data_IF_367642124639
#
_entry.id   IF_367642124639
#
_cell.length_a   1.000
_cell.length_b   1.000
_cell.length_c   1.000
_cell.angle_alpha   90.00
_cell.angle_beta   90.00
_cell.angle_gamma   90.00
#
_symmetry.space_group_name_H-M   'P 1'
#
loop_
_entity.id
_entity.type
_entity.pdbx_description
1 polymer ?
#
# COMPACT_ATOMS: atom_id res chain seq x y z
N UNK A 1 -24.22 -68.29 -5.19
CA UNK A 1 -23.65 -68.26 -4.03
C UNK A 1 -23.59 -69.69 -3.23
N UNK A 2 -23.16 -70.40 -4.19
CA UNK A 2 -23.21 -72.10 -3.54
C UNK A 2 -21.17 -72.42 -4.64
N UNK A 3 -20.79 -71.83 -5.22
CA UNK A 3 -19.51 -72.47 -5.81
C UNK A 3 -18.38 -71.90 -5.30
N UNK A 4 -18.33 -71.06 -4.05
CA UNK A 4 -17.03 -70.26 -3.74
C UNK A 4 -17.10 -71.21 -2.46
N UNK A 5 -17.89 -71.74 -1.61
CA UNK A 5 -17.85 -72.17 -0.58
C UNK A 5 -17.64 -73.65 -0.80
N UNK A 6 -17.68 -74.32 -1.98
CA UNK A 6 -16.58 -75.75 -2.68
C UNK A 6 -15.71 -75.22 -2.18
N UNK A 7 -14.80 -74.46 -3.41
CA UNK A 7 -13.34 -73.67 -3.72
C UNK A 7 -12.04 -73.72 -2.32
N UNK A 8 -12.95 -73.07 -1.03
CA UNK A 8 -11.81 -72.83 0.14
C UNK A 8 -12.30 -74.07 0.62
N UNK A 9 -13.00 -75.48 0.29
CA UNK A 9 -12.52 -76.91 1.42
C UNK A 9 -11.83 -78.01 0.24
N UNK A 10 -11.42 -77.66 -1.00
CA UNK A 10 -10.29 -78.64 -1.44
C UNK A 10 -8.86 -77.74 -0.95
N UNK A 11 -9.20 -76.20 -1.18
CA UNK A 11 -7.44 -75.47 -0.79
C UNK A 11 -6.56 -76.08 0.52
N UNK A 12 -8.02 -76.04 1.30
CA UNK A 12 -7.73 -76.72 3.06
C UNK A 12 -7.13 -78.55 2.98
N UNK A 13 -7.68 -79.05 1.47
CA UNK A 13 -6.89 -80.44 2.05
C UNK A 13 -5.37 -80.74 1.28
N UNK A 14 -4.52 -79.60 0.11
CA UNK A 14 -3.87 -80.07 0.09
C UNK A 14 -2.45 -79.16 0.56
N UNK A 15 -3.01 -78.21 1.77
CA UNK A 15 -2.25 -78.33 2.99
C UNK A 15 -1.57 -79.04 3.76
N UNK A 16 -2.19 -80.24 4.07
CA UNK A 16 -1.80 -81.07 5.68
C UNK A 16 -1.25 -82.48 4.96
N UNK A 17 -0.85 -82.19 3.67
CA UNK A 17 -0.40 -83.57 2.84
C UNK A 17 1.29 -84.02 2.98
N UNK A 18 1.71 -82.53 3.23
CA UNK A 18 3.14 -82.32 2.62
C UNK A 18 4.26 -82.32 3.89
N UNK A 19 4.28 -82.84 4.62
CA UNK A 19 5.58 -83.30 6.02
C UNK A 19 5.80 -84.49 6.19
N UNK A 20 6.96 -85.19 5.88
CA UNK A 20 6.97 -86.60 5.70
C UNK A 20 8.61 -86.39 4.72
N UNK A 21 9.38 -85.70 5.36
CA UNK A 21 11.22 -86.04 4.92
C UNK A 21 11.93 -85.07 6.25
N UNK A 22 12.42 -86.44 7.06
CA UNK A 22 13.89 -86.10 7.93
C UNK A 22 14.47 -87.25 7.92
N UNK A 23 15.96 -86.32 7.43
CA UNK A 23 16.74 -85.53 8.19
C UNK A 23 17.90 -84.36 7.49
N UNK A 24 18.33 -83.70 7.52
CA UNK A 24 19.28 -83.69 8.94
C UNK A 24 19.05 -82.16 9.74
N UNK A 25 18.98 -82.01 10.67
CA UNK A 25 18.84 -80.73 11.45
C UNK A 25 20.84 -80.53 11.51
N UNK A 26 21.13 -79.53 10.63
CA UNK A 26 22.21 -78.53 10.60
C UNK A 26 22.67 -78.02 9.26
N UNK A 27 21.86 -77.20 8.95
CA UNK A 27 22.45 -75.95 8.50
C UNK A 27 21.26 -74.56 8.26
N UNK A 28 20.54 -74.79 8.73
CA UNK A 28 19.43 -73.61 8.86
C UNK A 28 19.50 -72.49 9.54
N UNK A 29 20.02 -72.65 11.17
CA UNK A 29 19.95 -72.11 12.09
C UNK A 29 21.57 -71.41 12.06
N UNK A 30 23.00 -71.59 11.21
CA UNK A 30 23.79 -71.08 10.81
C UNK A 30 23.25 -69.94 9.96
N UNK A 31 22.61 -70.71 8.87
CA UNK A 31 22.18 -69.53 7.51
C UNK A 31 21.43 -68.63 8.65
N UNK A 32 20.60 -68.51 9.17
CA UNK A 32 19.56 -67.73 9.79
C UNK A 32 20.53 -66.65 10.43
N UNK A 33 21.53 -67.32 11.76
CA UNK A 33 22.25 -66.98 11.95
C UNK A 33 23.51 -65.62 11.41
N UNK A 34 23.80 -66.14 10.27
CA UNK A 34 24.47 -65.42 9.65
C UNK A 34 23.79 -63.89 9.42
N UNK A 35 22.96 -64.41 8.31
CA UNK A 35 21.84 -62.99 7.57
C UNK A 35 21.49 -62.28 9.32
N UNK A 36 21.21 -62.88 10.77
CA UNK A 36 20.85 -62.15 11.81
C UNK A 36 22.21 -61.44 12.03
N UNK A 37 23.53 -61.91 11.83
CA UNK A 37 25.07 -60.82 11.92
C UNK A 37 25.07 -59.77 11.12
N UNK A 38 24.67 -60.23 10.19
CA UNK A 38 25.21 -59.41 8.61
C UNK A 38 24.27 -58.33 8.71
N UNK A 39 22.71 -58.18 9.12
CA UNK A 39 21.83 -57.13 9.43
C UNK A 39 21.94 -56.27 10.07
N UNK A 40 22.77 -57.05 11.64
CA UNK A 40 22.52 -56.13 12.75
C UNK A 40 23.62 -55.21 12.41
N UNK A 41 24.79 -55.56 11.95
CA UNK A 41 26.31 -54.84 11.04
C UNK A 41 25.61 -53.95 10.38
N UNK A 42 24.84 -53.87 9.40
CA UNK A 42 24.71 -53.11 8.49
C UNK A 42 23.62 -51.83 9.11
N UNK A 43 22.77 -51.92 9.97
CA UNK A 43 21.89 -51.37 10.56
C UNK A 43 22.51 -50.93 12.00
N UNK A 44 23.59 -50.71 12.55
CA UNK A 44 24.57 -50.42 13.20
C UNK A 44 25.17 -49.28 12.83
N UNK A 45 25.53 -50.00 11.24
CA UNK A 45 26.58 -49.07 10.27
C UNK A 45 26.03 -47.62 10.02
N UNK A 46 24.46 -48.23 9.40
CA UNK A 46 23.62 -46.87 8.93
C UNK A 46 23.06 -45.70 9.99
N UNK A 47 22.68 -46.05 11.51
CA UNK A 47 22.53 -45.59 12.48
C UNK A 47 23.68 -44.80 13.10
N UNK A 48 24.62 -45.00 12.76
CA UNK A 48 25.88 -44.26 13.18
C UNK A 48 26.32 -43.22 12.30
N UNK A 49 25.67 -43.38 10.87
CA UNK A 49 26.01 -42.76 9.60
C UNK A 49 25.49 -41.16 9.33
N UNK A 50 23.50 -42.07 9.73
CA UNK A 50 22.69 -40.64 9.67
C UNK A 50 22.45 -39.14 10.43
N UNK A 51 23.41 -39.62 11.68
CA UNK A 51 23.34 -38.74 12.67
C UNK A 51 24.52 -37.70 12.18
N UNK A 52 25.58 -38.39 11.49
CA UNK A 52 26.50 -37.43 10.90
C UNK A 52 26.91 -36.66 10.12
N UNK A 53 25.58 -37.20 8.74
CA UNK A 53 24.94 -36.42 7.89
C UNK A 53 24.37 -35.12 8.69
N UNK A 54 23.30 -35.81 9.28
CA UNK A 54 21.99 -34.23 10.34
C UNK A 54 23.01 -33.54 10.94
N UNK A 55 24.08 -33.61 11.47
CA UNK A 55 25.35 -33.08 12.21
C UNK A 55 25.81 -31.96 11.19
N UNK A 56 26.43 -32.64 9.61
CA UNK A 56 26.63 -31.95 8.73
C UNK A 56 25.64 -30.57 8.75
N UNK A 57 24.25 -31.04 7.98
CA UNK A 57 23.42 -30.44 7.33
C UNK A 57 23.04 -28.91 8.58
N UNK A 58 23.13 -29.43 9.77
CA UNK A 58 22.67 -28.69 10.65
C UNK A 58 23.63 -27.30 10.98
N UNK A 59 25.20 -27.68 11.08
CA UNK A 59 26.22 -26.95 11.09
C UNK A 59 25.93 -25.64 9.69
N UNK A 60 25.72 -26.37 8.12
CA UNK A 60 25.22 -26.16 7.35
C UNK A 60 24.59 -24.46 7.08
N UNK A 61 23.76 -25.28 7.74
CA UNK A 61 22.00 -24.62 7.27
C UNK A 61 22.01 -23.28 8.89
N UNK A 62 22.10 -22.27 8.23
CA UNK A 62 21.92 -20.93 9.34
C UNK A 62 20.37 -20.74 9.96
N UNK A 63 19.60 -21.23 9.23
CA UNK A 63 17.99 -21.21 9.25
C UNK A 63 17.12 -21.83 10.34
N UNK A 64 17.78 -22.62 11.02
CA UNK A 64 16.83 -23.91 11.32
C UNK A 64 16.65 -23.41 12.76
N UNK A 65 15.39 -22.78 13.48
CA UNK A 65 15.17 -22.68 14.52
C UNK A 65 15.19 -23.25 15.32
N UNK A 66 14.96 -24.83 15.36
CA UNK A 66 14.48 -26.13 16.26
C UNK A 66 15.41 -27.05 16.17
N UNK A 67 17.20 -26.36 16.72
CA UNK A 67 18.33 -27.16 16.57
C UNK A 67 18.40 -28.19 18.02
N UNK A 68 17.77 -28.12 19.02
CA UNK A 68 17.44 -28.96 20.34
C UNK A 68 16.54 -30.48 19.43
N UNK A 69 15.82 -30.28 18.80
CA UNK A 69 15.07 -31.44 17.94
C UNK A 69 15.86 -32.27 17.47
N UNK A 70 16.66 -31.97 16.56
CA UNK A 70 17.47 -32.68 15.64
C UNK A 70 19.08 -33.57 16.68
N UNK A 71 19.11 -32.68 17.76
CA UNK A 71 19.73 -33.67 18.77
C UNK A 71 18.79 -34.57 19.32
N UNK A 72 17.55 -34.65 19.96
CA UNK A 72 17.22 -35.74 19.82
C UNK A 72 17.07 -36.61 19.17
N UNK A 73 16.83 -36.14 18.17
CA UNK A 73 16.27 -37.03 17.17
C UNK A 73 18.03 -37.51 16.55
N UNK A 74 18.88 -37.39 16.39
CA UNK A 74 20.35 -37.84 16.24
C UNK A 74 20.94 -38.82 17.50
N UNK A 75 20.07 -38.46 18.66
CA UNK A 75 20.27 -39.46 19.68
C UNK A 75 19.24 -40.29 19.97
N UNK A 76 18.56 -40.46 19.32
CA UNK A 76 17.56 -41.32 19.51
C UNK A 76 18.09 -42.86 18.14
N UNK A 77 18.41 -42.46 17.29
CA UNK A 77 18.49 -43.03 16.47
C UNK A 77 20.16 -43.82 16.46
N UNK A 78 21.31 -43.10 17.29
CA UNK A 78 22.30 -43.42 17.87
C UNK A 78 22.16 -44.35 19.05
N UNK A 79 20.86 -44.30 20.13
CA UNK A 79 20.91 -45.60 21.07
C UNK A 79 19.93 -46.53 20.19
N UNK A 80 19.25 -46.89 19.09
CA UNK A 80 19.09 -47.74 18.27
C UNK A 80 20.29 -48.28 17.80
N UNK A 81 20.83 -47.96 17.15
CA UNK A 81 22.03 -48.18 16.47
C UNK A 81 23.47 -48.88 17.88
N UNK A 82 23.21 -47.99 18.67
CA UNK A 82 24.28 -49.42 20.14
C UNK A 82 23.55 -50.89 20.20
N UNK A 83 22.14 -50.82 20.30
CA UNK A 83 21.68 -51.67 20.73
C UNK A 83 21.71 -52.84 19.60
N UNK A 84 21.83 -52.57 18.56
CA UNK A 84 22.45 -53.21 17.54
C UNK A 84 23.58 -53.97 17.59
N UNK A 85 24.73 -52.99 17.61
CA UNK A 85 25.77 -53.35 18.22
C UNK A 85 26.28 -53.81 19.12
N UNK A 86 25.25 -53.68 20.30
CA UNK A 86 25.81 -55.16 21.07
C UNK A 86 24.65 -56.30 20.90
N UNK A 87 23.56 -56.38 20.26
CA UNK A 87 23.26 -57.75 19.63
C UNK A 87 24.58 -58.34 19.27
N UNK A 88 25.09 -57.83 18.36
CA UNK A 88 26.77 -58.35 17.55
C UNK A 88 27.38 -58.64 18.27
N UNK A 89 28.08 -58.00 19.62
CA UNK A 89 29.11 -58.41 20.72
C UNK A 89 28.50 -59.45 21.51
N UNK A 90 27.22 -59.62 21.87
CA UNK A 90 26.47 -60.58 22.73
C UNK A 90 26.58 -62.14 22.05
N UNK A 91 26.89 -62.18 20.58
CA UNK A 91 26.56 -63.38 20.31
C UNK A 91 27.86 -64.40 20.08
N UNK A 92 29.30 -63.78 20.91
CA UNK A 92 30.36 -64.69 21.23
C UNK A 92 30.62 -64.63 22.59
N UNK A 93 30.25 -63.70 23.59
CA UNK A 93 30.32 -63.81 25.22
C UNK A 93 28.75 -63.78 25.88
N UNK A 94 28.40 -64.77 26.48
CA UNK A 94 27.19 -64.01 27.32
C UNK A 94 28.03 -63.89 28.78
N UNK A 95 28.11 -62.70 29.19
CA UNK A 95 28.68 -62.04 30.69
C UNK A 95 27.71 -60.83 30.84
N UNK A 96 27.00 -61.88 32.15
CA UNK A 96 26.19 -60.80 32.78
C UNK A 96 26.12 -59.60 32.48
N UNK A 97 27.16 -58.72 32.73
CA UNK A 97 27.50 -57.26 32.86
C UNK A 97 26.67 -56.87 30.94
N UNK A 98 26.96 -57.77 30.01
CA UNK A 98 26.35 -57.37 28.92
C UNK A 98 24.44 -57.22 28.78
N UNK A 99 24.33 -58.30 29.30
CA UNK A 99 23.25 -58.48 29.37
C UNK A 99 22.27 -57.36 29.98
N UNK A 100 23.14 -56.64 31.46
CA UNK A 100 22.89 -55.60 31.92
C UNK A 100 23.02 -54.20 31.24
N UNK A 101 23.79 -53.98 30.43
CA UNK A 101 24.27 -52.88 29.11
C UNK A 101 23.08 -52.75 28.11
N UNK A 102 22.97 -54.05 27.77
CA UNK A 102 21.42 -53.97 26.49
C UNK A 102 20.23 -53.89 27.43
N UNK A 103 20.06 -54.33 28.69
CA UNK A 103 18.82 -53.70 29.37
C UNK A 103 18.53 -51.96 29.74
N UNK A 104 19.72 -51.56 29.87
CA UNK A 104 19.98 -50.32 30.03
C UNK A 104 19.76 -49.40 28.70
N UNK A 105 20.23 -49.90 27.57
CA UNK A 105 20.44 -49.55 26.39
C UNK A 105 18.74 -49.02 25.80
N UNK A 106 18.21 -50.14 26.01
CA UNK A 106 16.70 -50.37 25.29
C UNK A 106 15.88 -49.21 26.21
N UNK A 107 16.14 -49.59 28.20
CA UNK A 107 15.12 -48.34 28.58
C UNK A 107 15.55 -46.75 28.28
N UNK A 108 16.92 -46.64 28.47
CA UNK A 108 17.29 -45.25 27.61
C UNK A 108 16.78 -44.74 26.19
N UNK A 109 16.40 -45.60 25.15
CA UNK A 109 15.96 -45.69 23.54
C UNK A 109 14.64 -45.49 23.96
N UNK A 110 13.80 -46.09 24.70
CA UNK A 110 12.05 -45.60 24.88
C UNK A 110 12.21 -45.07 25.72
N UNK A 111 12.62 -43.90 26.14
CA UNK A 111 12.67 -42.81 27.51
C UNK A 111 13.12 -41.62 26.29
N UNK A 112 14.01 -42.27 25.45
CA UNK A 112 14.61 -40.59 24.16
C UNK A 112 13.48 -40.57 23.43
N UNK A 113 12.92 -41.98 23.06
CA UNK A 113 11.77 -41.95 21.69
C UNK A 113 10.01 -41.45 22.68
N UNK A 114 9.92 -41.47 23.35
CA UNK A 114 8.56 -40.97 24.48
C UNK A 114 9.38 -39.82 24.36
N UNK A 115 10.21 -39.24 24.60
CA UNK A 115 10.20 -37.45 24.37
C UNK A 115 10.16 -36.89 23.11
N UNK A 116 10.59 -37.40 22.07
CA UNK A 116 11.12 -37.23 20.97
C UNK A 116 9.61 -36.97 20.03
N UNK A 117 8.65 -38.24 20.54
CA UNK A 117 7.22 -38.12 20.14
C UNK A 117 6.49 -37.14 20.98
N UNK A 118 6.13 -36.81 21.93
CA UNK A 118 5.93 -35.08 22.46
C UNK A 118 6.03 -33.99 21.86
N UNK A 119 7.33 -33.51 21.60
CA UNK A 119 8.28 -33.07 21.52
C UNK A 119 7.11 -32.74 19.72
N UNK A 120 7.25 -33.34 18.83
CA UNK A 120 7.19 -32.92 17.40
C UNK A 120 5.75 -32.71 17.51
N UNK A 121 4.44 -33.17 18.68
CA UNK A 121 3.30 -32.55 18.19
C UNK A 121 3.12 -31.22 18.30
N UNK A 122 4.27 -30.37 19.19
CA UNK A 122 4.25 -29.19 19.44
C UNK A 122 5.17 -28.51 18.37
N UNK A 123 5.49 -29.31 17.72
CA UNK A 123 6.45 -28.25 16.87
C UNK A 123 5.71 -28.31 15.35
N UNK A 124 5.11 -29.67 14.74
CA UNK A 124 4.33 -29.62 13.49
C UNK A 124 3.69 -28.18 13.43
N UNK A 125 2.56 -27.70 14.52
CA UNK A 125 1.73 -26.69 13.99
C UNK A 125 3.14 -25.02 14.16
N UNK A 126 3.65 -25.07 14.93
CA UNK A 126 4.67 -23.96 14.54
C UNK A 126 4.79 -23.97 13.53
N UNK A 127 5.63 -25.17 12.93
CA UNK A 127 6.34 -24.78 11.15
C UNK A 127 5.30 -24.39 10.50
N UNK A 128 3.85 -24.89 10.32
CA UNK A 128 2.66 -24.52 9.42
C UNK A 128 2.39 -23.47 9.82
N UNK A 129 2.52 -22.85 11.11
CA UNK A 129 1.69 -21.35 11.35
C UNK A 129 2.62 -20.32 10.18
N UNK A 130 3.79 -20.26 10.50
CA UNK A 130 5.10 -19.50 9.65
C UNK A 130 4.86 -19.54 8.63
N UNK A 131 4.47 -20.87 7.52
CA UNK A 131 4.46 -20.97 6.08
C UNK A 131 2.64 -20.17 5.60
N UNK A 132 1.76 -20.13 6.81
CA UNK A 132 0.54 -19.73 6.15
C UNK A 132 0.62 -17.84 6.61
N UNK A 133 1.71 -17.35 7.71
CA UNK A 133 1.82 -16.09 7.94
C UNK A 133 2.70 -15.60 6.33
N UNK A 134 3.39 -16.02 6.17
CA UNK A 134 3.76 -15.37 4.30
C UNK A 134 3.00 -15.50 3.38
N UNK A 135 2.14 -16.69 3.08
CA UNK A 135 1.24 -16.74 2.51
C UNK A 135 0.34 -15.36 2.21
N UNK A 136 -0.31 -15.21 3.67
CA UNK A 136 -1.13 -14.02 4.15
C UNK A 136 -0.55 -12.62 3.82
N UNK A 137 0.71 -12.41 4.18
CA UNK A 137 1.60 -11.29 3.96
C UNK A 137 1.64 -11.27 2.23
N UNK A 138 2.15 -12.27 1.46
CA UNK A 138 1.78 -11.88 0.21
C UNK A 138 0.48 -12.10 -0.49
N UNK A 139 -0.56 -12.53 -0.15
CA UNK A 139 -1.88 -11.87 -0.69
C UNK A 139 -2.36 -10.41 -0.27
N UNK A 140 -1.88 -10.07 1.24
CA UNK A 140 -2.29 -8.55 1.81
C UNK A 140 -1.48 -7.54 0.48
N UNK A 141 -0.17 -7.57 0.11
CA UNK A 141 0.76 -7.55 -0.60
C UNK A 141 0.36 -7.17 -1.89
N UNK A 142 -0.29 -8.07 -2.77
CA UNK A 142 -0.95 -8.21 -4.03
C UNK A 142 -2.29 -7.50 -4.24
N UNK A 143 -2.62 -7.37 -2.88
CA UNK A 143 -4.38 -7.01 -2.80
C UNK A 143 -3.74 -5.17 -3.19
N UNK A 144 -2.60 -5.01 -1.97
CA UNK A 144 -2.53 -3.60 -2.17
C UNK A 144 -2.00 -2.80 -3.37
N UNK A 145 -1.09 -3.62 -3.86
CA UNK A 145 -0.76 -3.28 -5.28
C UNK A 145 -1.68 -2.86 -6.06
N UNK A 146 -2.94 -3.85 -6.41
CA UNK A 146 -3.73 -4.22 -7.02
C UNK A 146 -5.10 -2.46 -6.78
N UNK A 147 -5.37 -2.05 -5.49
CA UNK A 147 -5.87 -1.00 -4.78
C UNK A 147 -5.27 0.04 -5.14
N UNK A 148 -3.79 0.46 -5.40
CA UNK A 148 -2.83 1.23 -6.05
C UNK A 148 -3.23 1.38 -7.57
N UNK A 149 -3.10 0.47 -8.18
CA UNK A 149 -3.47 0.44 -9.40
C UNK A 149 -4.71 0.75 -10.11
N UNK A 150 -5.68 1.00 -9.25
CA UNK A 150 -7.11 1.30 -9.74
C UNK A 150 -7.42 2.98 -9.01
N UNK A 151 -6.29 3.59 -8.10
CA UNK A 151 -6.37 5.14 -7.76
C UNK A 151 -5.81 5.36 -8.61
N UNK A 152 -4.93 5.17 -9.46
CA UNK A 152 -3.92 5.58 -10.61
C UNK A 152 -3.92 5.96 -11.56
N UNK A 153 -5.06 4.73 -12.37
CA UNK A 153 -5.93 5.30 -13.54
C UNK A 153 -7.08 6.12 -12.72
N UNK A 154 -8.10 6.30 -12.25
CA UNK A 154 -8.65 7.23 -11.45
C UNK A 154 -7.92 8.86 -11.62
N UNK A 155 -6.96 8.75 -10.92
CA UNK A 155 -6.07 10.35 -10.76
C UNK A 155 -5.85 10.70 -12.79
N UNK A 156 -5.76 10.03 -13.62
CA UNK A 156 -5.30 10.18 -14.81
C UNK A 156 -6.50 10.78 -15.68
N UNK A 157 -7.60 9.70 -15.41
CA UNK A 157 -9.26 10.22 -15.60
C UNK A 157 -9.48 11.18 -15.06
N UNK A 158 -9.21 11.65 -13.57
CA UNK A 158 -9.73 13.01 -12.56
C UNK A 158 -8.36 13.97 -13.39
N UNK A 159 -8.00 13.85 -13.92
CA UNK A 159 -6.97 15.12 -14.26
C UNK A 159 -7.74 15.55 -15.20
N UNK A 160 -8.07 14.93 -16.26
CA UNK A 160 -8.61 14.80 -17.92
C UNK A 160 -10.39 16.01 -17.20
N UNK A 161 -11.17 15.30 -16.42
CA UNK A 161 -12.26 15.93 -16.02
C UNK A 161 -12.00 17.27 -15.25
N UNK A 162 -11.24 16.95 -14.56
CA UNK A 162 -10.88 18.53 -13.81
C UNK A 162 -10.41 19.77 -14.66
N UNK A 163 -9.67 19.26 -15.89
CA UNK A 163 -9.00 19.96 -16.67
C UNK A 163 -10.21 20.76 -17.24
N UNK A 164 -11.01 19.59 -17.84
CA UNK A 164 -12.48 20.34 -19.02
C UNK A 164 -13.42 21.22 -17.88
N UNK A 165 -13.33 20.75 -16.75
CA UNK A 165 -14.39 21.18 -15.31
C UNK A 165 -13.87 22.65 -15.00
N UNK A 166 -12.70 22.49 -15.33
CA UNK A 166 -11.91 24.46 -14.98
C UNK A 166 -12.00 25.09 -16.09
N UNK A 167 -11.29 24.36 -17.41
CA UNK A 167 -12.11 25.27 -18.86
C UNK A 167 -13.42 25.38 -19.14
N UNK A 168 -14.57 25.31 -18.64
CA UNK A 168 -15.40 25.66 -18.40
C UNK A 168 -15.98 26.34 -17.30
N UNK A 169 -15.29 26.15 -16.32
CA UNK A 169 -15.61 27.07 -15.58
C UNK A 169 -14.62 28.05 -15.28
N UNK A 170 -13.50 28.62 -15.75
CA UNK A 170 -12.85 29.53 -16.09
C UNK A 170 -13.27 30.36 -17.25
N UNK A 171 -14.26 29.91 -17.94
CA UNK A 171 -14.97 30.88 -18.93
C UNK A 171 -16.37 31.40 -17.94
N UNK A 172 -16.93 30.97 -17.28
CA UNK A 172 -17.98 31.09 -16.39
C UNK A 172 -17.23 32.56 -15.84
N UNK A 173 -16.83 33.54 -16.41
CA UNK A 173 -16.44 34.91 -15.16
C UNK A 173 -17.53 35.41 -14.57
N UNK A 174 -17.40 35.74 -13.54
CA UNK A 174 -18.25 36.59 -13.06
C UNK A 174 -18.49 37.91 -13.63
N UNK A 175 -17.21 38.60 -13.76
CA UNK A 175 -17.62 39.94 -14.57
C UNK A 175 -18.54 39.49 -16.12
N UNK A 176 -18.53 38.66 -16.40
CA UNK A 176 -19.36 38.36 -18.13
C UNK A 176 -20.86 37.96 -17.70
N UNK A 177 -21.19 37.48 -16.26
CA UNK A 177 -22.56 37.19 -16.08
C UNK A 177 -23.16 38.31 -15.81
N UNK A 178 -22.89 39.04 -15.18
CA UNK A 178 -23.24 40.60 -14.23
C UNK A 178 -23.14 41.28 -15.51
N UNK A 179 -21.88 41.42 -16.54
CA UNK A 179 -22.07 42.60 -17.71
C UNK A 179 -23.07 42.45 -18.15
N UNK A 180 -23.52 40.73 -18.79
CA UNK A 180 -24.15 40.68 -19.94
C UNK A 180 -25.65 41.07 -18.98
N UNK A 181 -26.01 41.20 -17.66
CA UNK A 181 -27.22 41.37 -16.95
C UNK A 181 -27.67 42.98 -16.97
N UNK A 182 -26.63 43.50 -16.56
CA UNK A 182 -26.56 44.50 -16.84
C UNK A 182 -26.17 45.65 -18.18
N UNK A 183 -25.92 45.05 -19.38
CA UNK A 183 -26.14 45.14 -20.50
C UNK A 183 -27.70 45.21 -21.15
N UNK A 184 -27.96 43.88 -21.00
CA UNK A 184 -29.51 43.61 -21.07
C UNK A 184 -30.75 44.54 -20.85
N UNK A 185 -30.57 44.67 -18.86
CA UNK A 185 -31.20 45.60 -18.72
C UNK A 185 -31.45 47.25 -19.03
N UNK A 186 -30.41 47.18 -19.46
CA UNK A 186 -29.80 48.89 -20.10
C UNK A 186 -30.41 48.81 -21.53
N UNK A 187 -30.74 48.09 -22.33
CA UNK A 187 -30.93 47.77 -23.55
C UNK A 187 -32.44 47.72 -23.66
N UNK A 188 -33.15 46.80 -22.46
CA UNK A 188 -34.83 46.61 -22.35
C UNK A 188 -35.43 47.95 -21.70
N UNK A 189 -34.76 48.61 -20.96
CA UNK A 189 -35.17 50.21 -20.43
C UNK A 189 -34.98 50.98 -20.97
N UNK A 190 -34.11 51.03 -22.14
CA UNK A 190 -33.47 51.80 -22.95
C UNK A 190 -33.10 53.55 -21.89
N UNK A 191 -32.01 52.75 -20.81
CA UNK A 191 -30.96 53.93 -19.77
C UNK A 191 -29.96 54.61 -20.68
N UNK A 192 -30.00 55.55 -20.10
CA UNK A 192 -28.56 56.17 -20.37
C UNK A 192 -27.58 55.66 -20.15
N UNK A 193 -27.65 55.05 -18.57
CA UNK A 193 -26.36 54.20 -17.84
C UNK A 193 -26.94 53.45 -17.10
N UNK A 194 -26.55 52.53 -16.13
CA UNK A 194 -26.73 51.78 -15.13
C UNK A 194 -25.21 51.54 -14.50
N UNK A 195 -25.68 51.38 -13.21
CA UNK A 195 -24.39 51.43 -12.13
C UNK A 195 -24.39 50.80 -11.26
N UNK A 196 -23.80 49.94 -10.54
CA UNK A 196 -23.54 48.99 -9.41
C UNK A 196 -22.68 49.18 -8.77
N UNK A 197 -23.19 49.57 -7.17
CA UNK A 197 -22.34 49.91 -6.42
C UNK A 197 -22.42 48.93 -5.11
N UNK A 198 -20.95 48.37 -5.04
CA UNK A 198 -20.65 47.15 -4.17
C UNK A 198 -20.05 48.11 -2.74
N UNK A 199 -20.36 47.45 -1.77
CA UNK A 199 -19.78 47.80 -0.43
C UNK A 199 -18.37 47.57 -0.43
N UNK A 200 -17.39 47.89 0.07
CA UNK A 200 -15.95 48.09 0.32
C UNK A 200 -15.73 46.84 1.64
N UNK A 201 -14.61 46.09 1.39
CA UNK A 201 -14.17 45.51 2.41
C UNK A 201 -14.30 46.42 4.56
N UNK A 202 -13.74 47.33 4.33
CA UNK A 202 -14.45 47.63 5.61
C UNK A 202 -15.80 48.14 6.10
N UNK A 203 -16.64 47.98 4.70
CA UNK A 203 -18.72 48.07 5.01
C UNK A 203 -19.03 49.16 5.20
N UNK A 204 -17.70 50.48 5.57
CA UNK A 204 -18.10 51.95 5.57
C UNK A 204 -18.71 52.97 4.66
N UNK A 205 -17.92 51.95 3.26
CA UNK A 205 -18.20 52.88 1.97
C UNK A 205 -18.73 51.68 1.21
N UNK A 206 -19.35 52.34 0.12
CA UNK A 206 -19.76 51.71 -1.51
C UNK A 206 -18.53 52.26 -2.66
N UNK A 207 -17.86 51.41 -3.30
CA UNK A 207 -17.27 51.13 -4.36
C UNK A 207 -17.91 51.19 -5.52
N UNK A 208 -18.00 51.66 -6.94
CA UNK A 208 -19.25 51.68 -7.88
C UNK A 208 -17.69 50.72 -8.73
N UNK A 209 -18.73 49.45 -8.90
CA UNK A 209 -18.28 48.17 -9.64
C UNK A 209 -18.19 47.99 -10.78
N UNK A 210 -19.46 48.48 -11.22
CA UNK A 210 -19.61 48.17 -12.87
C UNK A 210 -20.51 49.64 -13.46
N UNK A 211 -20.52 49.90 -14.55
CA UNK A 211 -21.47 50.95 -15.66
C UNK A 211 -21.31 50.13 -16.83
N UNK A 212 -22.70 50.79 -17.33
CA UNK A 212 -23.27 50.15 -18.20
C UNK A 212 -22.03 51.15 -19.93
N UNK A 213 -21.11 51.78 -19.93
CA UNK A 213 -20.88 52.33 -20.44
C UNK A 213 -19.40 52.44 -20.58
N UNK A 214 -18.36 52.37 -19.00
CA UNK A 214 -17.05 52.06 -18.72
C UNK A 214 -16.83 50.60 -18.01
N UNK A 215 -16.13 49.76 -18.75
CA UNK A 215 -15.15 48.67 -17.84
C UNK A 215 -14.48 49.40 -16.81
N UNK A 216 -14.65 48.60 -15.52
CA UNK A 216 -13.25 49.10 -14.24
C UNK A 216 -13.60 50.29 -14.17
N UNK A 217 -14.66 51.17 -13.29
CA UNK A 217 -15.10 52.43 -13.54
C UNK A 217 -13.77 52.77 -12.13
N UNK A 218 -12.36 53.20 -12.11
CA UNK A 218 -11.39 53.40 -10.55
C UNK A 218 -11.82 54.43 -10.01
N UNK A 219 -11.56 53.91 -8.55
CA UNK A 219 -12.01 55.45 -7.50
C UNK A 219 -13.00 55.78 -7.26
N UNK A 220 -14.17 55.51 -7.91
CA UNK A 220 -14.81 56.10 -7.57
C UNK A 220 -16.13 55.73 -5.76
N UNK A 221 -15.95 55.63 -4.28
CA UNK A 221 -16.07 55.83 -3.29
C UNK A 221 -17.65 56.60 -2.86
N UNK A 222 -18.36 56.15 -2.12
CA UNK A 222 -19.33 57.37 -1.20
C UNK A 222 -19.80 56.01 -0.34
N UNK A 223 -19.72 57.07 1.11
CA UNK A 223 -19.64 56.91 2.22
C UNK A 223 -21.48 56.10 2.48
N UNK A 224 -21.94 55.12 3.03
CA UNK A 224 -23.02 54.55 2.80
C UNK A 224 -24.19 54.99 3.99
N UNK A 225 -23.41 56.24 5.19
CA UNK A 225 -24.44 56.60 5.50
C UNK A 225 -25.35 57.76 4.88
N UNK A 226 -25.12 57.99 3.82
CA UNK A 226 -25.75 59.27 3.33
C UNK A 226 -27.35 58.73 3.43
N UNK A 227 -28.25 60.02 3.70
CA UNK A 227 -29.21 59.73 4.02
C UNK A 227 -30.19 59.05 3.02
N UNK A 228 -29.92 59.28 1.17
CA UNK A 228 -30.31 58.83 0.09
C UNK A 228 -29.90 56.99 0.07
N UNK A 229 -29.10 56.69 0.44
CA UNK A 229 -28.75 55.80 0.29
C UNK A 229 -29.35 54.52 1.72
N UNK A 230 -29.10 55.53 2.93
CA UNK A 230 -30.25 54.78 4.11
C UNK A 230 -31.72 54.65 3.44
N UNK A 231 -32.39 55.67 2.89
CA UNK A 231 -34.07 55.73 2.43
C UNK A 231 -34.01 54.27 1.17
N UNK A 232 -32.92 54.04 0.28
CA UNK A 232 -33.12 52.83 -0.20
C UNK A 232 -33.12 51.50 0.14
N UNK A 233 -31.91 51.31 1.22
CA UNK A 233 -31.50 50.37 1.76
C UNK A 233 -32.21 49.94 2.84
N UNK A 234 -33.56 50.93 3.34
CA UNK A 234 -34.62 50.63 4.49
C UNK A 234 -35.69 49.92 3.62
N UNK A 235 -35.76 50.26 2.58
CA UNK A 235 -37.02 49.25 1.46
C UNK A 235 -36.95 48.56 0.58
N UNK A 236 -37.62 47.49 0.60
CA UNK A 236 -37.52 46.47 -0.90
C UNK A 236 -38.10 47.38 -2.54
N UNK A 237 -38.31 48.49 -2.13
CA UNK A 237 -38.97 49.14 -3.98
C UNK A 237 -37.73 49.65 -4.44
N UNK A 238 -37.81 49.95 -5.71
CA UNK A 238 -37.06 51.12 -6.76
C UNK A 238 -37.45 52.35 -5.91
N UNK A 239 -36.30 52.20 -5.67
CA UNK A 239 -36.73 54.82 -4.93
C UNK A 239 -36.08 55.36 -6.18
N UNK A 240 -37.13 56.28 -6.44
CA UNK A 240 -36.08 57.72 -7.17
C UNK A 240 -35.73 58.43 -6.54
N UNK A 241 -34.35 58.65 -7.06
CA UNK A 241 -33.25 60.09 -6.42
C UNK A 241 -33.05 60.95 -6.89
N UNK A 242 -32.33 62.16 -6.17
CA UNK A 242 -32.11 63.43 -7.10
C UNK A 242 -31.28 62.97 -7.91
N UNK A 243 -31.22 63.39 -9.13
CA UNK A 243 -29.68 63.53 -10.31
C UNK A 243 -28.87 64.28 -9.61
N UNK A 244 -28.57 65.07 -8.36
CA UNK A 244 -27.77 65.69 -7.72
C UNK A 244 -26.85 64.96 -7.14
N UNK A 245 -27.35 63.67 -6.59
CA UNK A 245 -26.95 62.69 -5.66
C UNK A 245 -25.61 62.05 -6.10
N UNK A 246 -24.88 61.95 -4.95
CA UNK A 246 -23.49 61.22 -5.52
C UNK A 246 -23.48 60.48 -6.18
N UNK A 247 -24.27 59.26 -5.72
CA UNK A 247 -24.49 57.90 -6.30
C UNK A 247 -24.76 57.86 -7.86
N UNK A 248 -25.68 58.95 -8.62
CA UNK A 248 -25.87 59.49 -9.20
C UNK A 248 -24.99 60.52 -10.21
N UNK A 249 -24.05 60.69 -9.45
CA UNK A 249 -23.06 62.04 -10.50
C UNK A 249 -21.82 60.69 -10.97
N UNK A 250 -21.89 59.97 -11.59
CA UNK A 250 -20.96 58.67 -12.74
C UNK A 250 -20.23 59.81 -13.51
N UNK A 251 -20.04 60.91 -13.53
CA UNK A 251 -19.29 62.08 -14.76
C UNK A 251 -18.70 63.38 -14.04
N UNK A 252 -17.65 63.81 -14.07
CA UNK A 252 -17.11 65.01 -13.09
C UNK A 252 -17.64 66.00 -13.50
N UNK A 253 -17.91 66.20 -15.07
CA UNK A 253 -17.30 67.63 -16.01
C UNK A 253 -18.73 67.79 -17.17
N UNK A 254 -19.82 68.14 -16.93
CA UNK A 254 -20.48 68.81 -17.87
C UNK A 254 -21.87 69.44 -17.42
N UNK A 255 -22.59 70.29 -18.19
CA UNK A 255 -23.98 70.51 -17.91
C UNK A 255 -25.17 69.74 -18.63
N UNK A 256 -24.79 69.00 -17.65
CA UNK A 256 -25.73 67.44 -18.33
C UNK A 256 -26.73 67.47 -16.89
N UNK A 257 -27.92 67.76 -17.43
CA UNK A 257 -29.26 67.74 -16.20
C UNK A 257 -29.66 65.94 -16.72
N UNK A 258 -28.95 65.25 -15.56
CA UNK A 258 -29.32 64.25 -15.64
C UNK A 258 -31.06 63.80 -15.57
N UNK A 259 -31.54 62.44 -16.75
CA UNK A 259 -32.73 62.20 -16.69
C UNK A 259 -33.51 61.63 -15.12
N UNK A 260 -34.47 61.08 -14.97
CA UNK A 260 -35.21 60.58 -13.61
C UNK A 260 -34.03 59.16 -13.39
N UNK A 261 -33.79 59.37 -12.01
CA UNK A 261 -33.08 58.40 -11.44
C UNK A 261 -33.35 57.47 -10.70
N UNK A 262 -33.31 56.41 -10.54
CA UNK A 262 -33.88 55.40 -9.78
C UNK A 262 -32.98 54.51 -9.17
N UNK A 263 -33.13 54.39 -7.82
CA UNK A 263 -31.97 53.65 -7.27
C UNK A 263 -32.76 52.48 -6.12
N UNK A 264 -32.31 51.10 -6.58
CA UNK A 264 -32.65 49.52 -5.60
C UNK A 264 -31.76 49.10 -5.37
N UNK A 265 -32.15 48.60 -4.01
CA UNK A 265 -31.06 47.97 -3.30
C UNK A 265 -30.92 46.45 -3.80
N UNK A 266 -29.96 46.26 -3.93
CA UNK A 266 -29.29 44.22 -4.53
C UNK A 266 -28.72 43.38 -2.80
N UNK A 267 -29.62 42.37 -1.91
CA UNK A 267 -29.16 42.07 -1.40
C UNK A 267 -28.59 41.16 -1.60
N UNK A 268 -26.93 41.24 -0.74
CA UNK A 268 -26.20 40.07 -1.15
C UNK A 268 -26.04 38.76 -0.20
N UNK A 269 -26.44 37.77 -0.55
CA UNK A 269 -25.77 36.65 0.64
C UNK A 269 -24.61 36.30 1.16
N UNK A 270 -24.80 36.07 2.12
CA UNK A 270 -23.46 35.89 3.02
C UNK A 270 -23.38 34.37 3.31
N UNK A 271 -22.88 33.52 2.78
CA UNK A 271 -22.73 32.23 3.40
C UNK A 271 -21.52 31.91 4.03
N UNK A 272 -21.92 32.02 5.60
CA UNK A 272 -21.00 31.90 6.29
C UNK A 272 -21.06 30.90 6.89
N UNK A 273 -20.44 29.57 5.74
CA UNK A 273 -20.72 28.28 6.31
C UNK A 273 -19.27 27.26 5.91
N UNK A 274 -18.35 28.56 5.54
CA UNK A 274 -16.99 27.57 5.45
C UNK A 274 -15.91 28.49 6.79
N UNK A 275 -15.65 28.39 7.52
CA UNK A 275 -14.94 28.82 8.74
C UNK A 275 -13.04 29.33 8.44
N UNK A 276 -13.24 30.32 7.69
CA UNK A 276 -11.43 30.89 8.02
C UNK A 276 -12.26 31.70 8.61
N UNK A 277 -10.88 31.38 9.87
CA UNK A 277 -10.51 32.10 11.41
C UNK A 277 -10.48 33.99 10.62
N UNK A 278 -11.52 34.85 11.31
CA UNK A 278 -10.39 35.90 12.23
C UNK A 278 -11.62 37.09 10.96
N UNK A 279 -12.69 37.04 11.38
CA UNK A 279 -13.96 38.08 10.76
C UNK A 279 -14.61 38.31 11.86
N UNK A 280 -14.98 39.36 12.51
CA UNK A 280 -15.84 39.72 14.09
C UNK A 280 -17.27 38.97 13.44
N UNK A 281 -18.09 38.48 14.44
CA UNK A 281 -19.30 37.96 13.67
C UNK A 281 -20.44 39.04 13.99
N UNK A 282 -20.89 39.75 12.77
CA UNK A 282 -21.26 40.16 12.90
C UNK A 282 -22.89 40.14 11.78
N UNK A 283 -23.89 39.53 11.95
CA UNK A 283 -24.68 39.01 10.97
C UNK A 283 -25.17 40.23 9.85
N UNK A 284 -24.84 41.56 9.29
CA UNK A 284 -24.86 42.55 9.01
C UNK A 284 -25.54 42.35 7.70
N UNK A 285 -26.62 42.19 7.27
CA UNK A 285 -27.31 42.15 5.70
C UNK A 285 -26.71 43.19 5.03
N UNK A 286 -25.47 42.79 4.00
CA UNK A 286 -24.71 43.33 3.08
C UNK A 286 -25.43 44.11 1.40
N UNK A 287 -26.07 44.88 1.57
CA UNK A 287 -26.65 45.26 0.35
C UNK A 287 -25.47 46.09 -0.72
N UNK A 288 -25.56 45.74 -1.91
CA UNK A 288 -24.95 46.49 -2.43
C UNK A 288 -26.07 47.55 -3.11
N UNK A 289 -25.84 48.58 -4.41
CA UNK A 289 -27.11 50.05 -4.47
C UNK A 289 -26.62 49.83 -6.46
N UNK A 290 -27.62 49.42 -6.61
CA UNK A 290 -28.17 49.87 -8.19
C UNK A 290 -28.91 51.08 -8.79
N UNK A 291 -28.14 51.47 -9.54
CA UNK A 291 -28.34 52.81 -9.56
C UNK A 291 -28.85 52.90 -11.22
N UNK A 292 -30.17 53.35 -11.83
CA UNK A 292 -30.48 53.29 -13.11
C UNK A 292 -30.81 54.91 -13.71
N UNK A 293 -30.31 55.40 -14.96
CA UNK A 293 -30.77 56.81 -14.86
C UNK A 293 -31.56 56.63 -16.57
N UNK A 294 -32.11 57.24 -16.92
CA UNK A 294 -33.16 57.63 -18.05
C UNK A 294 -32.38 58.74 -18.64
N UNK A 295 -32.57 58.43 -20.46
CA UNK A 295 -32.11 59.78 -21.01
C UNK A 295 -32.27 60.64 -21.10
N UNK A 296 -31.21 61.68 -20.47
CA UNK A 296 -31.58 63.36 -20.58
C UNK A 296 -31.98 64.13 -21.46
N UNK A 297 -32.41 63.27 -22.91
CA UNK A 297 -32.74 64.24 -24.00
C UNK A 297 -34.32 63.96 -23.93
N UNK A 298 -34.80 62.91 -23.18
CA UNK A 298 -36.28 62.61 -23.01
C UNK A 298 -37.13 62.92 -22.27
N UNK A 299 -38.04 63.44 -22.30
CA UNK A 299 -39.25 63.71 -21.85
C UNK A 299 -40.13 62.67 -21.17
N UNK A 300 -39.27 61.79 -20.75
CA UNK A 300 -39.56 59.88 -19.88
C UNK A 300 -39.48 60.07 -18.59
N UNK A 301 -40.66 59.55 -18.30
CA UNK A 301 -40.62 59.55 -16.48
C UNK A 301 -40.36 57.85 -16.72
N UNK A 302 -40.18 57.51 -15.36
CA UNK A 302 -40.36 55.76 -15.14
C UNK A 302 -41.74 55.09 -14.64
N UNK A 303 -42.57 54.91 -15.17
CA UNK A 303 -44.03 54.17 -15.53
C UNK A 303 -43.67 52.72 -13.79
N UNK A 304 -44.64 52.78 -13.47
CA UNK A 304 -44.82 51.84 -12.61
C UNK A 304 -44.53 50.55 -12.88
N UNK A 305 -44.81 49.83 -14.01
CA UNK A 305 -44.38 48.71 -14.48
C UNK A 305 -42.58 48.69 -14.80
N UNK A 306 -41.70 49.53 -15.10
CA UNK A 306 -40.72 49.45 -14.73
C UNK A 306 -40.20 49.72 -14.11
N UNK A 307 -40.73 50.07 -12.64
CA UNK A 307 -39.79 49.98 -11.23
C UNK A 307 -40.37 48.37 -10.80
N UNK A 308 -41.47 47.82 -11.52
CA UNK A 308 -41.23 46.46 -10.81
C UNK A 308 -40.36 45.44 -11.63
N UNK A 309 -40.33 45.87 -12.52
CA UNK A 309 -39.20 45.27 -13.13
C UNK A 309 -37.90 45.20 -12.94
N UNK A 310 -37.75 46.73 -12.55
CA UNK A 310 -36.50 46.91 -11.88
C UNK A 310 -36.40 46.37 -10.69
N UNK A 311 -37.39 45.86 -9.74
CA UNK A 311 -37.34 45.44 -8.10
C UNK A 311 -36.76 44.03 -8.35
N UNK A 312 -38.07 43.12 -9.83
CA UNK A 312 -37.48 41.68 -10.09
C UNK A 312 -36.19 41.63 -10.60
N UNK A 313 -35.86 42.35 -11.43
CA UNK A 313 -34.43 42.44 -12.10
C UNK A 313 -32.86 42.71 -10.54
N UNK A 314 -33.78 43.19 -9.99
CA UNK A 314 -32.33 43.43 -8.69
C UNK A 314 -32.26 41.98 -7.97
N UNK A 315 -33.30 41.85 -7.82
CA UNK A 315 -33.11 40.16 -7.05
C UNK A 315 -32.78 39.14 -7.73
N UNK A 316 -32.72 39.29 -9.37
CA UNK A 316 -32.07 38.23 -10.37
C UNK A 316 -30.69 38.39 -10.21
N UNK A 317 -29.99 39.51 -10.21
CA UNK A 317 -29.03 40.58 -10.17
C UNK A 317 -28.09 40.13 -9.13
N UNK A 318 -28.96 39.89 -7.63
CA UNK A 318 -28.48 39.35 -6.24
C UNK A 318 -28.07 38.01 -6.03
N UNK A 319 -29.00 36.92 -6.85
CA UNK A 319 -28.78 35.56 -7.26
C UNK A 319 -27.72 35.60 -7.79
N UNK A 320 -27.64 36.17 -9.28
CA UNK A 320 -25.98 36.10 -9.85
C UNK A 320 -24.91 36.13 -9.55
N UNK A 321 -24.52 37.32 -8.38
CA UNK A 321 -24.10 37.85 -7.85
C UNK A 321 -23.72 36.59 -6.56
N UNK A 322 -24.76 36.12 -5.74
CA UNK A 322 -24.70 34.90 -4.94
C UNK A 322 -24.04 33.72 -5.31
N UNK A 323 -24.10 33.53 -6.77
CA UNK A 323 -23.59 32.25 -7.48
C UNK A 323 -21.90 32.68 -7.69
N UNK A 324 -21.94 33.50 -8.05
CA UNK A 324 -20.61 34.35 -8.48
C UNK A 324 -19.88 34.18 -7.42
N UNK A 325 -20.16 34.41 -5.81
CA UNK A 325 -19.14 34.50 -4.75
C UNK A 325 -18.91 33.31 -5.13
N UNK A 326 -20.02 32.37 -4.40
CA UNK A 326 -19.69 30.98 -4.49
C UNK A 326 -18.62 30.32 -5.47
N UNK A 327 -18.82 30.19 -6.56
CA UNK A 327 -17.83 30.22 -7.25
C UNK A 327 -16.19 30.59 -7.27
N UNK A 328 -16.22 31.63 -7.43
CA UNK A 328 -14.85 31.92 -6.95
C UNK A 328 -14.63 31.29 -5.25
N UNK A 329 -15.32 31.39 -4.38
CA UNK A 329 -14.61 30.76 -2.81
C UNK A 329 -14.37 29.47 -3.50
N UNK A 330 -15.23 28.51 -3.99
CA UNK A 330 -15.39 27.22 -4.42
C UNK A 330 -13.85 26.83 -5.34
N UNK A 331 -13.59 27.96 -6.32
CA UNK A 331 -12.27 27.83 -6.62
C UNK A 331 -10.72 28.01 -6.30
N UNK A 332 -11.17 29.11 -4.95
CA UNK A 332 -10.18 29.46 -4.17
C UNK A 332 -9.80 28.04 -3.22
N UNK A 333 -10.53 27.32 -2.89
CA UNK A 333 -10.99 26.26 -2.31
C UNK A 333 -10.06 24.89 -2.70
N UNK A 334 -10.39 24.93 -4.32
CA UNK A 334 -10.28 23.76 -4.95
C UNK A 334 -8.28 23.91 -5.59
N UNK A 335 -8.04 25.49 -5.44
CA UNK A 335 -6.87 25.89 -5.81
C UNK A 335 -6.18 25.53 -4.95
N UNK A 336 -6.47 25.93 -3.50
CA UNK A 336 -5.46 25.44 -2.51
C UNK A 336 -5.34 23.88 -2.05
N UNK A 337 -6.46 23.21 -2.28
CA UNK A 337 -6.69 21.63 -2.46
C UNK A 337 -5.38 21.27 -3.88
N UNK A 338 -5.15 21.58 -5.31
CA UNK A 338 -4.31 21.01 -5.67
C UNK A 338 -2.57 21.62 -5.14
N UNK A 339 -2.62 22.52 -4.80
CA UNK A 339 -1.12 22.92 -4.04
C UNK A 339 -0.53 21.95 -3.19
N UNK A 340 -1.54 21.84 -2.46
CA UNK A 340 -1.48 20.88 -1.15
C UNK A 340 -1.12 19.62 -1.60
N UNK A 341 -2.07 18.75 -2.74
CA UNK A 341 -1.80 17.75 -2.93
C UNK A 341 -0.32 17.82 -4.21
N UNK A 342 -0.30 18.84 -4.68
CA UNK A 342 1.30 18.93 -4.89
C UNK A 342 1.79 18.94 -4.60
N UNK A 343 2.19 19.22 -3.29
CA UNK A 343 3.15 19.25 -2.14
C UNK A 343 3.38 17.87 -1.45
N UNK A 344 1.99 17.32 -0.87
CA UNK A 344 2.01 16.20 -0.54
C UNK A 344 2.53 14.98 -1.62
N UNK A 345 2.19 14.82 -2.93
CA UNK A 345 2.75 13.96 -3.70
C UNK A 345 4.60 14.30 -3.86
N UNK A 346 5.05 15.54 -4.03
CA UNK A 346 6.50 15.78 -3.40
C UNK A 346 7.32 15.07 -2.49
N UNK A 347 6.50 15.52 -1.24
CA UNK A 347 7.14 14.63 0.05
C UNK A 347 6.95 13.40 -0.30
N UNK A 348 5.95 12.32 -0.61
CA UNK A 348 5.56 11.13 -0.64
C UNK A 348 6.59 10.92 -2.04
N UNK A 349 7.06 11.13 -2.95
CA UNK A 349 8.61 11.15 -4.02
C UNK A 349 9.60 10.98 -3.55
N UNK A 350 10.16 11.70 -2.34
CA UNK A 350 11.18 12.42 -1.85
C UNK A 350 11.34 10.77 -0.46
N UNK A 351 10.40 10.46 -0.15
CA UNK A 351 10.53 9.19 1.18
C UNK A 351 10.36 8.08 0.39
N UNK A 352 9.72 8.02 -1.15
CA UNK A 352 10.01 6.60 -1.79
C UNK A 352 11.32 6.66 -2.35
N UNK A 353 12.27 7.53 -2.43
CA UNK A 353 13.37 8.04 -3.17
C UNK A 353 14.28 7.44 -2.05
N UNK A 354 14.10 7.89 -0.59
CA UNK A 354 14.50 7.47 0.42
C UNK A 354 14.95 6.07 0.59
N UNK A 355 13.37 5.32 0.98
CA UNK A 355 13.60 3.99 0.42
C UNK A 355 14.07 3.42 -0.22
N UNK A 356 13.96 3.27 -1.97
CA UNK A 356 14.94 3.19 -2.55
C UNK A 356 16.51 3.20 -2.30
N UNK A 357 16.72 4.16 -2.20
CA UNK A 357 18.47 3.92 -1.73
C UNK A 357 19.21 3.46 -0.74
N UNK A 358 18.17 3.46 0.59
CA UNK A 358 18.03 2.56 1.82
C UNK A 358 17.93 0.88 1.27
N UNK A 359 17.14 0.82 0.76
CA UNK A 359 16.88 -0.61 0.19
C UNK A 359 18.32 -0.95 -0.86
N UNK A 360 18.72 -0.30 -1.48
CA UNK A 360 19.98 -0.44 -2.98
C UNK A 360 21.14 -0.88 -1.92
N UNK A 361 21.64 0.08 -1.10
CA UNK A 361 22.37 0.23 -0.46
C UNK A 361 22.57 -1.15 0.49
N UNK A 362 21.50 -1.74 1.17
CA UNK A 362 21.38 -2.96 2.09
C UNK A 362 21.53 -4.23 0.64
N UNK A 363 21.15 -3.62 -0.10
CA UNK A 363 21.28 -4.80 -1.78
C UNK A 363 22.86 -4.73 -1.44
N UNK A 364 23.65 -3.82 -2.26
CA UNK A 364 24.72 -3.88 -1.91
C UNK A 364 25.99 -4.22 -0.89
N UNK A 365 25.40 -3.29 0.03
CA UNK A 365 26.44 -3.96 1.36
C UNK A 365 25.88 -5.75 1.65
N UNK A 366 25.22 -6.24 1.37
CA UNK A 366 24.78 -7.86 1.29
C UNK A 366 25.60 -8.44 0.20
N UNK A 367 25.74 -7.69 -0.79
CA UNK A 367 26.38 -8.42 -1.77
C UNK A 367 28.25 -8.69 -1.97
N UNK A 368 28.77 -7.00 -1.65
CA UNK A 368 30.02 -6.85 -1.06
C UNK A 368 30.59 -7.60 0.20
N UNK A 369 29.66 -7.64 1.22
CA UNK A 369 30.12 -8.35 2.57
C UNK A 369 30.15 -10.36 2.08
N UNK A 370 29.49 -10.78 1.05
CA UNK A 370 29.43 -12.48 0.68
C UNK A 370 30.70 -12.61 0.06
N UNK A 371 31.49 -11.87 -0.28
CA UNK A 371 32.57 -12.08 -0.96
C UNK A 371 34.00 -11.96 0.06
N UNK A 372 33.89 -11.32 0.75
CA UNK A 372 35.07 -11.34 1.93
C UNK A 372 34.49 -12.37 2.79
N UNK A 373 33.26 -12.58 3.13
CA UNK A 373 33.13 -13.57 4.01
C UNK A 373 32.97 -14.87 3.40
N UNK A 374 33.01 -15.50 2.08
CA UNK A 374 33.53 -16.40 1.20
C UNK A 374 35.20 -16.42 1.07
N UNK A 375 35.76 -15.34 0.84
CA UNK A 375 37.57 -15.52 1.16
C UNK A 375 37.73 -15.65 2.18
N UNK A 376 37.07 -15.78 3.60
CA UNK A 376 37.59 -15.92 4.62
C UNK A 376 37.08 -17.16 5.02
N UNK A 377 36.16 -18.00 4.72
CA UNK A 377 35.67 -18.91 4.92
C UNK A 377 35.96 -20.27 4.01
N UNK A 378 36.54 -20.37 2.89
CA UNK A 378 36.90 -20.93 1.86
C UNK A 378 38.74 -21.39 1.96
N UNK A 379 39.43 -20.69 2.41
CA UNK A 379 40.78 -20.72 2.71
C UNK A 379 40.94 -21.72 4.30
N UNK A 380 39.97 -21.76 5.03
CA UNK A 380 39.94 -21.88 6.25
C UNK A 380 39.53 -23.55 6.25
N UNK A 381 37.97 -24.01 5.30
CA UNK A 381 37.70 -25.35 4.79
C UNK A 381 38.72 -25.76 4.09
N UNK A 382 39.42 -25.32 3.01
CA UNK A 382 40.52 -26.04 2.57
C UNK A 382 41.50 -26.34 3.41
N UNK A 383 42.16 -25.67 4.45
CA UNK A 383 43.35 -25.80 5.28
C UNK A 383 42.57 -27.19 6.28
N UNK A 384 41.58 -27.05 6.69
CA UNK A 384 40.85 -27.98 7.55
C UNK A 384 41.33 -29.13 6.48
N UNK A 385 40.67 -29.37 5.25
CA UNK A 385 40.61 -30.67 3.99
C UNK A 385 42.26 -31.07 4.63
N UNK A 386 43.24 -30.06 4.15
CA UNK A 386 44.90 -30.63 4.14
C UNK A 386 45.28 -30.94 5.83
N UNK A 387 44.79 -30.29 6.11
CA UNK A 387 45.20 -31.03 8.26
C UNK A 387 44.79 -32.24 8.07
N UNK A 388 43.76 -32.45 7.64
CA UNK A 388 42.71 -33.71 7.84
C UNK A 388 43.65 -34.79 7.43
N UNK A 389 43.84 -34.80 6.18
CA UNK A 389 45.12 -35.28 5.85
C UNK A 389 46.10 -34.87 4.93
N UNK A 390 47.72 -35.10 5.68
CA UNK A 390 48.55 -34.69 5.20
C UNK A 390 49.26 -35.39 4.23
N UNK A 391 50.24 -35.10 3.38
CA UNK A 391 51.16 -35.63 2.03
C UNK A 391 51.91 -36.64 2.01
N UNK A 392 52.12 -37.43 3.26
CA UNK A 392 52.97 -38.46 3.75
C UNK A 392 51.60 -40.10 3.42
N UNK A 393 50.35 -39.75 2.96
CA UNK A 393 49.54 -40.85 2.91
C UNK A 393 49.75 -40.85 1.06
N UNK A 394 50.47 -39.80 0.92
CA UNK A 394 50.24 -39.47 -1.09
C UNK A 394 51.46 -40.59 -0.75
N UNK A 395 52.43 -40.51 -0.57
CA UNK A 395 53.66 -41.11 -1.06
C UNK A 395 53.72 -42.28 -0.27
N UNK A 396 53.06 -42.74 0.27
CA UNK A 396 52.94 -44.29 1.10
C UNK A 396 52.24 -44.67 -0.42
N UNK A 397 51.30 -44.39 -0.92
CA UNK A 397 50.64 -45.03 -2.16
C UNK A 397 51.40 -45.05 -3.24
N UNK A 398 51.93 -44.27 -3.71
CA UNK A 398 52.48 -44.36 -4.63
C UNK A 398 54.11 -45.15 -5.04
N UNK A 399 54.27 -45.77 -3.59
CA UNK A 399 55.33 -46.44 -3.06
C UNK A 399 54.87 -48.08 -3.62
N UNK A 400 53.62 -48.14 -3.38
CA UNK A 400 52.99 -49.53 -3.44
C UNK A 400 52.01 -49.93 -4.52
N UNK A 401 51.76 -49.15 -4.92
CA UNK A 401 51.40 -49.61 -6.29
C UNK A 401 52.09 -49.17 -7.45
N UNK A 402 53.41 -50.22 -8.41
CA UNK A 402 53.31 -49.71 -9.79
C UNK A 402 52.52 -50.40 -10.87
N UNK A 403 51.57 -49.61 -11.20
CA UNK A 403 50.69 -49.98 -11.99
C UNK A 403 50.91 -48.66 -13.04
N UNK A 404 51.60 -48.61 -14.31
CA UNK A 404 51.30 -47.86 -15.00
C UNK A 404 49.64 -47.90 -15.98
N UNK A 405 48.68 -47.39 -15.83
CA UNK A 405 47.36 -46.85 -16.79
C UNK A 405 46.17 -45.81 -16.36
N UNK A 406 46.90 -45.18 -15.97
CA UNK A 406 45.71 -44.19 -15.51
C UNK A 406 45.63 -42.58 -15.38
N UNK A 407 46.55 -42.27 -16.40
CA UNK A 407 46.70 -41.34 -17.43
C UNK A 407 45.58 -40.41 -18.27
N UNK A 408 44.59 -41.34 -18.44
CA UNK A 408 43.41 -41.31 -19.89
C UNK A 408 42.24 -40.96 -19.21
N UNK A 409 42.04 -40.76 -18.13
CA UNK A 409 40.47 -40.73 -16.89
C UNK A 409 40.54 -39.74 -16.22
N UNK A 410 41.44 -39.06 -16.22
CA UNK A 410 41.50 -37.54 -15.19
C UNK A 410 41.14 -36.48 -16.01
N UNK A 411 41.26 -36.25 -17.53
CA UNK A 411 40.84 -35.39 -18.34
C UNK A 411 39.49 -35.05 -18.50
N UNK A 412 38.24 -36.28 -18.42
CA UNK A 412 37.26 -36.18 -18.45
C UNK A 412 36.32 -34.99 -17.06
N UNK A 413 36.85 -35.29 -16.33
CA UNK A 413 36.04 -34.69 -14.94
C UNK A 413 36.47 -33.20 -14.71
N UNK A 414 36.94 -32.54 -15.91
CA UNK A 414 37.76 -31.04 -15.80
C UNK A 414 36.96 -29.95 -16.82
N UNK A 415 35.68 -30.88 -17.07
CA UNK A 415 34.78 -29.66 -18.39
C UNK A 415 33.52 -30.02 -17.74
N UNK A 416 33.04 -29.57 -16.95
CA UNK A 416 31.76 -29.81 -15.76
C UNK A 416 31.83 -29.18 -14.27
N UNK A 417 32.70 -28.00 -14.59
CA UNK A 417 32.32 -27.16 -13.42
C UNK A 417 32.99 -25.42 -13.96
N UNK A 418 32.28 -25.21 -15.19
CA UNK A 418 32.52 -23.92 -15.43
C UNK A 418 31.33 -23.30 -15.90
#
# INVERSE_FOLDING_TARGET
MGSLLRMNRLLSSIVDSCNCIIDPQLPADDLLMKYQYISDFFIALAYFSIPVELIYFVKKSAVFPYRWVLVQFGAFIVLCGATHLINLWTFNMHTRNVAIVMTTAKVLTALVSCITALMLVHIIPDLLSVKTRELFLKKKAAQLDREMGIIRTQEETGRHVRMLTHEIRSTLDRHTILKTTLVELGRTLALEECALWMPTRTGVELQLSYTLRHQNPVGLTVPIQLPVINQVFSTNRAVQISPNSPVAKLRPTGKYMPGEVVAVRVPLLHLSNFQINDWPELSTKRYALMVLMLPSDSARQWHVHELELVEVVADQVAVALSHAAILEESMRARDLLMEQNVALDLARREAEMAVRARNDFLAVMNHEMRTPMHAIIEPWIGKAYYCSHPPIIAMLISSSLGLNTATHKLKALKLQIW
#
